data_IF_494025641071
#
_entry.id   IF_494025641071
#
_cell.length_a   1.000
_cell.length_b   1.000
_cell.length_c   1.000
_cell.angle_alpha   90.00
_cell.angle_beta   90.00
_cell.angle_gamma   90.00
#
_symmetry.space_group_name_H-M   'P 1'
#
loop_
_entity.id
_entity.type
_entity.pdbx_description
1 polymer ?
#
# COMPACT_ATOMS: atom_id res chain seq x y z
N UNK A 1 21.91 -21.93 -67.96
CA UNK A 1 20.83 -20.78 -67.91
C UNK A 1 19.60 -21.81 -66.85
N UNK A 2 19.74 -22.62 -66.04
CA UNK A 2 18.60 -23.53 -65.17
C UNK A 2 19.09 -22.64 -63.94
N UNK A 3 19.89 -22.36 -63.64
CA UNK A 3 20.56 -22.17 -62.29
C UNK A 3 20.09 -20.73 -61.81
N UNK A 4 19.45 -19.43 -62.90
CA UNK A 4 19.15 -18.17 -62.70
C UNK A 4 17.38 -18.34 -62.64
N UNK A 5 16.93 -19.30 -63.19
CA UNK A 5 15.17 -19.10 -63.57
C UNK A 5 15.14 -19.95 -61.73
N UNK A 6 15.52 -20.65 -61.17
CA UNK A 6 15.09 -21.06 -60.03
C UNK A 6 15.10 -20.28 -59.09
N UNK A 7 16.53 -19.14 -58.79
CA UNK A 7 16.58 -18.16 -57.79
C UNK A 7 15.18 -17.26 -58.24
N UNK A 8 14.71 -16.87 -59.33
CA UNK A 8 13.88 -15.69 -59.42
C UNK A 8 12.60 -16.29 -59.19
N UNK A 9 12.45 -18.08 -59.19
CA UNK A 9 11.15 -18.40 -58.84
C UNK A 9 10.84 -18.67 -56.99
N UNK A 10 12.26 -19.28 -56.86
CA UNK A 10 12.81 -18.78 -55.10
C UNK A 10 12.14 -17.82 -54.49
N UNK A 11 12.50 -16.82 -55.06
CA UNK A 11 12.33 -14.92 -54.69
C UNK A 11 10.94 -15.16 -54.42
N UNK A 12 10.16 -14.96 -55.76
CA UNK A 12 8.56 -14.75 -56.18
C UNK A 12 7.72 -15.76 -54.91
N UNK A 13 8.51 -16.90 -54.47
CA UNK A 13 7.42 -17.53 -53.81
C UNK A 13 7.61 -16.98 -51.99
N UNK A 14 8.85 -16.58 -51.86
CA UNK A 14 9.26 -15.94 -50.71
C UNK A 14 8.34 -14.52 -50.47
N UNK A 15 8.28 -13.69 -51.54
CA UNK A 15 7.35 -12.54 -51.94
C UNK A 15 6.13 -12.65 -51.92
N UNK A 16 5.51 -13.80 -52.17
CA UNK A 16 3.97 -14.17 -52.28
C UNK A 16 4.20 -14.67 -50.53
N UNK A 17 4.07 -15.38 -49.75
CA UNK A 17 4.20 -15.72 -48.29
C UNK A 17 4.39 -14.64 -47.61
N UNK A 18 5.63 -13.89 -47.84
CA UNK A 18 5.47 -12.70 -47.04
C UNK A 18 4.37 -11.54 -47.36
N UNK A 19 3.78 -11.67 -48.60
CA UNK A 19 2.48 -10.82 -48.52
C UNK A 19 1.68 -11.60 -48.04
N UNK A 20 1.33 -12.96 -47.99
CA UNK A 20 0.17 -13.28 -47.59
C UNK A 20 -0.21 -13.52 -45.89
N UNK A 21 0.87 -13.32 -45.17
CA UNK A 21 1.52 -12.77 -43.74
C UNK A 21 1.04 -11.82 -43.21
N UNK A 22 1.19 -10.70 -44.31
CA UNK A 22 0.94 -9.39 -44.06
C UNK A 22 -0.81 -9.01 -44.00
N UNK A 23 -0.97 -9.24 -44.92
CA UNK A 23 -2.64 -9.11 -45.18
C UNK A 23 -3.72 -10.28 -43.68
N UNK A 24 -2.93 -11.74 -43.72
CA UNK A 24 -3.30 -12.10 -42.91
C UNK A 24 -3.16 -11.34 -41.50
N UNK A 25 -2.26 -10.80 -41.11
CA UNK A 25 -2.01 -10.12 -39.87
C UNK A 25 -2.90 -8.78 -39.58
N UNK A 26 -3.68 -7.93 -41.21
CA UNK A 26 -4.41 -6.78 -41.26
C UNK A 26 -5.71 -7.46 -40.79
N UNK A 27 -6.04 -8.64 -41.95
CA UNK A 27 -6.84 -9.02 -41.78
C UNK A 27 -7.69 -9.21 -40.08
N UNK A 28 -6.61 -10.18 -39.27
CA UNK A 28 -6.72 -10.54 -37.91
C UNK A 28 -6.97 -9.23 -37.14
N UNK A 29 -6.35 -7.90 -37.03
CA UNK A 29 -6.58 -6.83 -36.95
C UNK A 29 -7.39 -5.88 -37.44
N UNK A 30 -8.37 -6.03 -38.21
CA UNK A 30 -9.39 -5.23 -38.29
C UNK A 30 -10.60 -6.39 -37.47
N UNK A 31 -10.28 -7.56 -37.52
CA UNK A 31 -11.15 -8.49 -37.22
C UNK A 31 -11.53 -8.47 -35.40
N UNK A 32 -10.48 -8.07 -34.92
CA UNK A 32 -10.07 -7.71 -33.14
C UNK A 32 -10.76 -6.31 -33.26
N UNK A 33 -10.99 -5.40 -34.24
CA UNK A 33 -11.76 -3.95 -33.92
C UNK A 33 -13.36 -4.21 -34.37
N UNK A 34 -13.46 -4.99 -34.94
CA UNK A 34 -15.28 -5.37 -35.41
C UNK A 34 -15.97 -6.23 -34.38
N UNK A 35 -15.62 -6.48 -32.93
CA UNK A 35 -16.60 -7.25 -32.13
C UNK A 35 -16.31 -6.39 -31.16
N UNK A 36 -16.87 -5.27 -31.10
CA UNK A 36 -17.54 -4.20 -29.70
C UNK A 36 -17.61 -3.11 -30.03
N UNK A 37 -19.27 -3.28 -30.84
CA UNK A 37 -20.14 -2.01 -31.15
C UNK A 37 -21.72 -2.46 -30.95
N UNK A 38 -22.10 -2.98 -29.03
CA UNK A 38 -23.23 -2.56 -29.14
C UNK A 38 -23.38 -1.15 -28.97
N UNK A 39 -24.53 -0.29 -29.58
CA UNK A 39 -25.07 0.84 -29.37
C UNK A 39 -25.44 1.21 -28.38
N UNK A 40 -24.76 2.15 -27.38
CA UNK A 40 -25.08 2.92 -26.44
C UNK A 40 -25.24 4.20 -27.44
N UNK A 41 -26.14 4.66 -27.32
CA UNK A 41 -26.76 6.43 -27.40
C UNK A 41 -26.77 7.05 -26.54
N UNK A 42 -25.87 8.13 -26.28
CA UNK A 42 -26.08 8.54 -24.89
C UNK A 42 -24.89 9.80 -24.82
N UNK A 43 -25.58 11.10 -24.98
CA UNK A 43 -24.78 12.09 -24.89
C UNK A 43 -24.04 12.35 -23.35
N UNK A 44 -23.31 11.54 -22.84
CA UNK A 44 -22.78 11.57 -21.92
C UNK A 44 -20.80 12.43 -21.88
N UNK A 45 -20.59 13.31 -21.58
CA UNK A 45 -19.02 14.01 -21.26
C UNK A 45 -18.27 12.76 -20.64
N UNK A 46 -16.98 12.32 -21.54
CA UNK A 46 -16.11 11.42 -21.06
C UNK A 46 -15.80 11.94 -19.76
N UNK A 47 -16.54 10.77 -18.68
CA UNK A 47 -15.86 11.30 -17.33
C UNK A 47 -14.44 11.00 -17.32
N UNK A 48 -13.12 11.87 -16.77
CA UNK A 48 -12.11 11.95 -16.66
C UNK A 48 -11.38 10.71 -15.80
N UNK A 49 -11.16 9.78 -15.80
CA UNK A 49 -10.32 9.06 -14.51
C UNK A 49 -9.97 9.72 -13.31
N UNK A 50 -9.73 9.28 -12.83
CA UNK A 50 -8.80 10.02 -11.12
C UNK A 50 -7.46 9.81 -11.43
N UNK A 51 -6.43 9.59 -11.84
CA UNK A 51 -5.44 9.67 -12.38
C UNK A 51 -5.73 10.66 -13.93
N UNK A 52 -6.69 11.02 -14.38
CA UNK A 52 -6.56 12.07 -15.25
C UNK A 52 -7.08 13.39 -14.95
N UNK A 53 -8.00 12.82 -13.89
CA UNK A 53 -8.32 14.31 -12.56
C UNK A 53 -6.79 15.14 -12.37
N UNK A 54 -6.43 14.17 -11.47
CA UNK A 54 -5.02 14.65 -11.09
C UNK A 54 -3.93 15.73 -12.17
N UNK A 55 -4.11 14.94 -13.32
CA UNK A 55 -2.88 15.69 -14.08
C UNK A 55 -3.69 16.67 -15.39
N UNK A 56 -4.76 17.10 -14.93
CA UNK A 56 -5.55 17.92 -15.58
C UNK A 56 -6.16 19.10 -15.12
N UNK A 57 -5.70 18.91 -13.71
CA UNK A 57 -6.27 20.30 -12.52
C UNK A 57 -4.84 21.53 -12.95
N UNK A 58 -4.91 22.06 -14.23
CA UNK A 58 -4.08 23.32 -14.67
C UNK A 58 -4.80 24.53 -14.38
N UNK A 59 -5.79 24.92 -13.05
CA UNK A 59 -6.10 25.89 -12.99
C UNK A 59 -6.44 26.45 -11.74
N UNK A 60 -5.25 26.85 -11.20
CA UNK A 60 -5.08 27.57 -9.73
C UNK A 60 -5.08 26.03 -9.10
N UNK A 61 -4.21 25.42 -8.57
CA UNK A 61 -3.65 24.52 -7.43
C UNK A 61 -3.87 25.12 -6.33
N UNK A 62 -5.13 24.19 -5.57
CA UNK A 62 -5.24 24.38 -4.05
C UNK A 62 -4.33 23.95 -3.60
N UNK A 63 -3.82 24.76 -2.04
CA UNK A 63 -3.04 23.81 -1.22
C UNK A 63 -3.05 22.83 -0.98
N UNK A 64 -4.41 22.04 -1.24
CA UNK A 64 -4.18 20.28 -0.74
C UNK A 64 -3.03 19.79 -2.16
N UNK A 65 -3.51 20.26 -3.60
CA UNK A 65 -3.02 19.78 -4.30
C UNK A 65 -1.08 20.08 -3.68
N UNK A 66 -0.59 21.08 -4.05
CA UNK A 66 0.12 21.30 -3.74
C UNK A 66 1.13 20.75 -2.71
N UNK A 67 0.08 20.58 -1.76
CA UNK A 67 0.69 19.20 -0.22
C UNK A 67 0.88 18.05 -0.93
N UNK A 68 0.36 17.58 -1.67
CA UNK A 68 0.45 16.29 -2.37
C UNK A 68 1.25 15.95 -3.22
N UNK A 69 1.53 17.28 -4.49
CA UNK A 69 2.54 17.41 -5.20
C UNK A 69 4.38 17.43 -4.47
N UNK A 70 4.37 17.86 -3.52
CA UNK A 70 5.66 18.33 -2.64
C UNK A 70 5.92 16.95 -2.22
N UNK A 71 4.62 16.11 -1.48
CA UNK A 71 5.13 15.09 -0.99
C UNK A 71 5.57 13.75 -1.98
N UNK A 72 4.86 14.05 -3.35
CA UNK A 72 5.39 12.88 -4.18
C UNK A 72 6.48 12.85 -5.08
N UNK A 73 7.23 14.29 -4.89
CA UNK A 73 8.29 14.83 -5.49
C UNK A 73 9.44 14.20 -4.58
N UNK A 74 9.09 14.52 -3.52
CA UNK A 74 10.02 14.41 -2.22
C UNK A 74 10.27 12.57 -2.15
N UNK A 75 9.16 11.83 -2.02
CA UNK A 75 9.22 10.34 -2.05
C UNK A 75 10.12 9.83 -3.57
N UNK A 76 9.80 10.38 -4.48
CA UNK A 76 10.59 10.16 -5.80
C UNK A 76 12.44 10.54 -5.88
N UNK A 77 12.58 12.01 -4.98
CA UNK A 77 13.82 11.88 -4.42
C UNK A 77 14.54 11.04 -3.43
N UNK A 78 13.79 11.09 -2.73
CA UNK A 78 14.48 10.21 -1.84
C UNK A 78 14.21 8.69 -2.24
N UNK A 79 13.92 8.07 -3.33
CA UNK A 79 13.78 7.06 -3.89
C UNK A 79 15.29 6.71 -4.67
N UNK A 80 15.75 8.13 -5.44
CA UNK A 80 16.64 7.96 -6.25
C UNK A 80 17.77 8.40 -5.83
N UNK A 81 17.69 8.97 -4.22
CA UNK A 81 19.10 8.86 -3.69
C UNK A 81 19.25 7.36 -2.65
N UNK A 82 18.19 6.56 -2.59
CA UNK A 82 18.51 5.58 -2.33
C UNK A 82 18.95 4.15 -2.74
N UNK A 83 19.87 3.27 -2.18
CA UNK A 83 20.45 2.69 -3.23
C UNK A 83 19.56 1.32 -3.20
N UNK A 84 18.52 1.52 -3.61
CA UNK A 84 17.75 0.49 -3.85
C UNK A 84 17.88 -0.57 -4.87
N UNK A 85 18.28 -1.64 -4.84
CA UNK A 85 19.08 -2.85 -6.42
C UNK A 85 17.20 -2.80 -6.92
N UNK A 86 17.15 -1.87 -8.22
CA UNK A 86 15.89 -2.48 -9.02
C UNK A 86 15.43 -3.65 -9.66
N UNK A 87 14.57 -4.18 -8.76
CA UNK A 87 13.87 -5.52 -9.22
C UNK A 87 12.71 -5.15 -9.40
N UNK A 88 12.87 -6.28 -10.80
CA UNK A 88 11.17 -6.88 -11.04
C UNK A 88 9.88 -7.12 -9.83
N UNK A 89 9.06 -6.36 -9.62
CA UNK A 89 7.50 -6.93 -8.84
C UNK A 89 7.44 -8.16 -8.75
N UNK A 90 6.96 -8.78 -7.54
CA UNK A 90 6.70 -10.39 -7.20
C UNK A 90 4.97 -10.35 -6.82
N UNK A 91 4.56 -11.53 -7.24
CA UNK A 91 2.94 -10.79 -6.45
C UNK A 91 2.93 -10.72 -5.07
N UNK A 92 4.20 -11.45 -4.00
CA UNK A 92 4.14 -10.78 -3.16
C UNK A 92 3.90 -9.65 -2.30
N UNK A 93 4.61 -8.51 -3.44
CA UNK A 93 4.85 -7.49 -3.54
C UNK A 93 3.21 -6.18 -3.15
N UNK A 94 2.68 -7.00 -4.33
CA UNK A 94 1.31 -6.53 -4.62
C UNK A 94 0.14 -6.77 -3.95
N UNK A 95 0.15 -7.92 -2.56
CA UNK A 95 -0.61 -8.32 -1.79
C UNK A 95 -1.33 -7.02 -0.80
N UNK A 96 -0.79 -6.05 -0.66
CA UNK A 96 -1.54 -4.71 0.12
C UNK A 96 -1.96 -3.45 -0.66
N UNK A 97 -2.17 -3.92 -2.10
CA UNK A 97 -2.52 -2.96 -3.03
C UNK A 97 -3.85 -3.86 -3.10
N UNK A 98 -5.33 -2.95 -3.25
CA UNK A 98 -6.46 -3.31 -2.80
C UNK A 98 -6.98 -2.91 -4.21
N UNK A 99 -7.72 -3.01 -5.10
CA UNK A 99 -8.23 -2.97 -5.81
C UNK A 99 -9.57 -2.31 -6.18
N UNK A 100 -10.21 -1.20 -6.53
CA UNK A 100 -11.43 -0.78 -6.71
C UNK A 100 -11.02 -0.52 -8.21
N UNK A 101 -11.99 -1.44 -9.33
CA UNK A 101 -12.11 -1.46 -10.87
C UNK A 101 -13.14 -0.47 -10.84
N UNK A 102 -13.91 -0.10 -9.88
CA UNK A 102 -15.23 0.82 -10.69
C UNK A 102 -15.13 2.11 -10.86
N UNK A 103 -13.79 2.61 -9.68
CA UNK A 103 -13.51 4.32 -9.21
C UNK A 103 -11.79 4.16 -10.19
N UNK A 104 -10.96 3.04 -10.31
CA UNK A 104 -9.58 3.00 -11.09
C UNK A 104 -8.96 3.46 -10.04
N UNK A 105 -8.99 2.52 -8.62
CA UNK A 105 -8.28 3.05 -7.41
C UNK A 105 -7.35 2.33 -6.99
N UNK A 106 -5.76 2.47 -6.44
CA UNK A 106 -5.26 1.62 -6.27
C UNK A 106 -4.57 1.87 -4.73
N UNK A 107 -5.11 1.28 -3.37
CA UNK A 107 -5.07 1.26 -2.50
C UNK A 107 -3.95 0.44 -1.89
N UNK A 108 -2.66 0.89 -1.52
CA UNK A 108 -1.72 0.30 -0.88
C UNK A 108 -2.04 0.39 1.05
N UNK A 109 -2.48 -0.55 1.72
CA UNK A 109 -3.18 -0.89 3.30
C UNK A 109 -1.77 -0.22 3.62
N UNK A 110 -1.40 0.22 4.97
CA UNK A 110 -0.96 0.26 6.16
C UNK A 110 -1.51 0.24 7.25
N UNK A 111 -1.06 -1.23 7.57
CA UNK A 111 -1.73 -0.87 9.60
C UNK A 111 -1.33 -0.49 10.12
N UNK A 112 -2.31 0.25 11.37
CA UNK A 112 -2.37 1.54 12.11
C UNK A 112 -2.06 3.05 11.42
N UNK A 113 -2.75 3.24 10.72
CA UNK A 113 -2.74 4.17 9.41
C UNK A 113 -4.32 4.52 9.08
N UNK A 114 -4.95 4.51 9.58
CA UNK A 114 -6.44 3.84 9.77
C UNK A 114 -7.23 3.17 8.29
N UNK A 115 -6.38 2.26 8.18
CA UNK A 115 -6.83 1.11 6.96
C UNK A 115 -7.99 0.44 7.10
N UNK A 116 -8.33 -0.20 8.33
CA UNK A 116 -9.94 -0.13 8.29
C UNK A 116 -10.60 0.52 7.99
N UNK A 117 -10.74 2.03 8.01
CA UNK A 117 -11.62 2.86 7.59
C UNK A 117 -11.82 3.30 6.18
N UNK A 118 -10.28 3.07 5.21
CA UNK A 118 -9.94 2.84 4.38
C UNK A 118 -10.88 1.71 3.45
N UNK A 119 -10.63 0.55 3.95
CA UNK A 119 -10.89 -1.20 3.40
C UNK A 119 -12.82 -0.45 3.72
N UNK A 120 -13.19 -0.15 5.03
CA UNK A 120 -14.73 0.18 5.04
C UNK A 120 -15.17 1.07 3.75
N UNK A 121 -14.37 2.18 3.74
CA UNK A 121 -15.12 2.90 2.38
C UNK A 121 -14.79 2.48 0.82
N UNK A 122 -14.18 1.27 0.63
CA UNK A 122 -13.81 0.52 -0.53
C UNK A 122 -14.56 -0.33 -0.87
N UNK A 123 -15.12 -0.94 0.71
CA UNK A 123 -16.16 -2.10 0.53
C UNK A 123 -17.57 -1.12 0.31
N UNK A 124 -17.98 -0.01 0.89
CA UNK A 124 -19.29 0.70 -0.19
C UNK A 124 -19.19 0.89 -1.33
N UNK A 125 -18.00 1.72 -2.05
CA UNK A 125 -17.42 1.77 -3.12
C UNK A 125 -17.62 1.18 -4.14
N UNK A 126 -17.17 -0.15 -4.05
CA UNK A 126 -17.18 -1.43 -4.30
C UNK A 126 -18.51 -2.85 -4.68
N UNK A 127 -19.31 -1.33 -3.83
CA UNK A 127 -20.46 -2.56 -3.23
C UNK A 127 -20.39 -3.46 -2.63
N UNK A 128 -19.57 -4.42 -2.16
CA UNK A 128 -19.39 -5.57 -1.18
C UNK A 128 -20.43 -5.52 0.13
N UNK A 129 -20.49 -4.03 0.49
CA UNK A 129 -21.21 -3.93 1.42
C UNK A 129 -22.39 -3.46 1.31
N UNK A 130 -23.44 -3.74 1.73
CA UNK A 130 -24.97 -3.27 1.76
C UNK A 130 -24.85 -1.90 2.53
N UNK A 131 -24.24 -1.40 3.70
CA UNK A 131 -24.13 -0.43 4.19
C UNK A 131 -23.69 0.78 3.27
N UNK A 132 -24.24 1.78 3.49
CA UNK A 132 -23.83 3.35 2.68
C UNK A 132 -23.25 4.55 3.47
N UNK A 133 -23.56 3.64 5.00
CA UNK A 133 -22.34 4.61 6.15
C UNK A 133 -21.12 3.43 6.27
N UNK A 134 -19.62 3.62 6.17
CA UNK A 134 -18.82 3.03 6.21
C UNK A 134 -18.94 2.69 7.79
N UNK A 135 -18.90 3.48 8.66
CA UNK A 135 -18.66 3.21 9.98
C UNK A 135 -19.86 1.96 10.80
N UNK A 136 -20.86 1.65 10.15
CA UNK A 136 -21.65 0.56 10.17
C UNK A 136 -21.31 -0.95 10.11
N UNK A 137 -20.36 -1.13 8.97
CA UNK A 137 -19.47 -2.04 8.67
C UNK A 137 -18.25 -2.20 9.84
N UNK A 138 -18.63 -3.01 10.68
CA UNK A 138 -17.62 -3.94 11.68
C UNK A 138 -15.81 -3.96 11.31
N UNK A 139 -15.45 -3.64 11.99
CA UNK A 139 -13.80 -4.30 11.79
C UNK A 139 -13.25 -5.30 11.32
N UNK A 140 -13.83 -6.62 12.32
CA UNK A 140 -14.03 -7.78 11.56
C UNK A 140 -14.71 -7.76 10.29
N UNK A 141 -15.40 -7.72 9.93
CA UNK A 141 -15.74 -7.54 8.35
C UNK A 141 -15.09 -6.91 6.88
N UNK A 142 -14.44 -5.78 7.71
CA UNK A 142 -13.21 -4.91 6.91
C UNK A 142 -11.84 -5.93 6.54
N UNK A 143 -11.64 -6.69 7.87
CA UNK A 143 -10.49 -7.09 7.72
C UNK A 143 -10.39 -8.68 6.95
N UNK A 144 -11.75 -9.19 6.86
CA UNK A 144 -12.13 -10.85 5.99
C UNK A 144 -11.47 -10.44 4.79
N UNK A 145 -10.14 -11.01 4.13
CA UNK A 145 -9.51 -11.00 3.24
C UNK A 145 -10.85 -11.32 1.37
N UNK A 146 -11.76 -11.96 1.41
CA UNK A 146 -12.31 -12.22 0.50
C UNK A 146 -13.31 -10.96 -0.09
N UNK A 147 -13.58 -10.05 0.89
CA UNK A 147 -14.29 -8.56 0.69
C UNK A 147 -13.57 -7.80 0.01
N UNK A 148 -12.22 -7.81 -0.09
CA UNK A 148 -11.39 -6.74 -1.32
C UNK A 148 -10.19 -7.53 -1.94
N UNK A 149 -10.14 -7.62 -2.73
CA UNK A 149 -9.30 -7.83 -4.19
C UNK A 149 -8.06 -7.38 -3.76
N UNK A 150 -6.95 -8.04 -4.19
CA UNK A 150 -5.91 -7.46 -3.99
C UNK A 150 -5.20 -7.45 -5.40
N UNK A 151 -4.40 -6.58 -5.84
CA UNK A 151 -3.96 -6.31 -7.00
C UNK A 151 -3.23 -7.63 -7.13
N UNK A 152 -2.46 -8.47 -6.26
CA UNK A 152 -1.91 -9.90 -6.17
C UNK A 152 -2.73 -11.38 -6.77
N UNK A 153 -3.94 -10.93 -7.08
CA UNK A 153 -4.85 -11.81 -7.45
C UNK A 153 -4.86 -11.26 -9.25
N UNK A 154 -4.39 -10.97 -9.77
CA UNK A 154 -5.08 -10.63 -11.13
C UNK A 154 -3.59 -11.02 -11.37
N UNK A 155 -4.28 -11.93 -13.16
CA UNK A 155 -3.15 -11.86 -14.44
C UNK A 155 -2.01 -10.48 -14.57
N UNK A 156 -0.60 -11.14 -14.95
CA UNK A 156 -0.04 -9.88 -15.08
C UNK A 156 0.30 -8.78 -16.46
N UNK A 157 -1.09 -9.02 -17.37
CA UNK A 157 -1.80 -8.28 -18.03
C UNK A 157 -2.23 -7.01 -17.79
N UNK A 158 -3.24 -7.67 -16.52
CA UNK A 158 -4.28 -7.08 -15.48
C UNK A 158 -3.47 -6.04 -14.67
N UNK A 159 -2.40 -6.80 -13.60
CA UNK A 159 -1.52 -5.97 -12.90
C UNK A 159 -1.39 -4.83 -13.59
N UNK A 160 -0.40 -4.71 -14.57
CA UNK A 160 0.62 -3.76 -15.86
C UNK A 160 -0.79 -2.89 -16.18
N UNK A 161 -2.16 -2.98 -16.82
CA UNK A 161 -2.68 -2.33 -16.96
C UNK A 161 -3.30 -1.10 -15.73
N UNK A 162 -3.44 -1.82 -14.77
CA UNK A 162 -4.10 -1.09 -13.54
C UNK A 162 -2.91 -0.10 -12.99
N UNK A 163 -1.67 -0.51 -12.53
CA UNK A 163 -0.70 0.02 -12.73
C UNK A 163 -0.71 1.37 -13.09
N UNK A 164 -0.59 1.23 -14.69
CA UNK A 164 -0.23 2.24 -15.65
C UNK A 164 -1.73 3.28 -15.36
N UNK A 165 -2.87 2.78 -15.20
CA UNK A 165 -4.46 3.37 -15.68
C UNK A 165 -4.68 4.40 -14.71
N UNK A 166 -4.49 3.12 -12.85
CA UNK A 166 -5.33 3.72 -11.75
C UNK A 166 -4.57 4.94 -10.87
N UNK A 167 -5.32 5.34 -10.27
CA UNK A 167 -4.63 6.57 -9.22
C UNK A 167 -4.59 5.28 -8.41
N UNK A 168 -2.82 5.91 -7.93
CA UNK A 168 -2.36 4.88 -6.65
C UNK A 168 -2.14 5.62 -5.38
N UNK A 169 -2.40 4.68 -4.17
CA UNK A 169 -2.41 5.96 -3.32
C UNK A 169 -1.97 4.85 -2.05
N UNK A 170 -1.57 6.00 -1.11
CA UNK A 170 -0.81 4.95 0.57
C UNK A 170 -1.67 6.11 1.53
N UNK A 171 -1.28 5.87 2.40
CA UNK A 171 -1.26 6.69 4.02
C UNK A 171 -0.73 6.08 4.52
N UNK A 172 -0.03 7.43 5.31
CA UNK A 172 1.63 6.92 6.13
C UNK A 172 1.60 7.40 7.68
N UNK A 173 2.40 6.92 8.72
CA UNK A 173 2.22 7.84 10.10
C UNK A 173 3.53 7.82 10.43
N UNK A 174 3.62 8.94 11.05
CA UNK A 174 5.22 8.99 11.70
C UNK A 174 5.39 7.27 12.58
N UNK A 175 6.46 6.74 11.64
CA UNK A 175 6.99 5.66 12.12
C UNK A 175 6.61 4.92 13.74
N UNK A 176 7.19 5.64 14.53
CA UNK A 176 6.99 5.28 16.19
C UNK A 176 5.97 5.24 16.77
N UNK A 177 5.75 6.73 16.77
CA UNK A 177 3.64 6.43 16.75
C UNK A 177 2.74 5.49 16.30
N UNK A 178 2.67 5.18 15.06
CA UNK A 178 2.25 3.56 14.45
C UNK A 178 3.12 2.67 15.01
N UNK A 179 3.68 2.36 15.26
CA UNK A 179 4.98 0.88 15.90
C UNK A 179 4.29 1.11 17.44
N UNK A 180 4.12 2.40 18.22
CA UNK A 180 2.94 2.00 19.37
C UNK A 180 2.13 1.92 19.55
N UNK A 181 0.98 2.14 18.23
CA UNK A 181 -0.15 2.06 18.09
C UNK A 181 -0.26 0.15 17.82
N UNK A 182 0.24 -0.21 17.10
CA UNK A 182 0.70 -2.19 16.67
C UNK A 182 0.84 -2.05 17.95
N UNK A 183 1.67 -2.00 18.82
CA UNK A 183 1.93 -2.34 20.40
C UNK A 183 0.76 -2.67 21.17
N UNK A 184 0.07 -1.42 21.39
CA UNK A 184 -1.13 -1.12 21.87
C UNK A 184 -1.94 -1.96 21.40
N UNK A 185 -2.47 -1.90 20.24
CA UNK A 185 -3.49 -2.92 19.32
C UNK A 185 -3.30 -4.66 19.72
N UNK A 186 -1.74 -5.01 19.73
CA UNK A 186 -1.65 -6.55 20.01
C UNK A 186 -1.43 -6.81 20.91
N UNK A 187 -0.52 -6.58 22.26
CA UNK A 187 -0.21 -6.84 23.55
C UNK A 187 -0.95 -6.47 24.48
N UNK A 188 -1.91 -5.61 24.65
CA UNK A 188 -2.46 -4.36 25.73
C UNK A 188 -4.22 -5.31 26.02
N UNK A 189 -4.15 -5.97 25.15
CA UNK A 189 -5.43 -6.11 24.96
C UNK A 189 -6.01 -7.53 25.13
N UNK A 190 -6.34 -7.40 26.28
CA UNK A 190 -6.51 -9.07 26.78
C UNK A 190 -7.46 -10.35 25.95
N UNK A 191 -8.14 -9.76 24.86
CA UNK A 191 -8.70 -10.81 23.82
C UNK A 191 -7.65 -10.94 23.01
N UNK A 192 -6.89 -10.65 22.51
CA UNK A 192 -5.75 -10.84 21.38
C UNK A 192 -4.94 -12.03 21.41
N UNK A 193 -5.72 -12.81 22.17
CA UNK A 193 -5.09 -14.21 22.30
C UNK A 193 -3.98 -14.84 21.12
N UNK A 194 -4.50 -15.05 19.89
CA UNK A 194 -3.86 -15.45 19.56
C UNK A 194 -2.39 -14.51 18.92
N UNK A 195 -2.46 -13.37 18.95
CA UNK A 195 -1.32 -12.67 18.87
C UNK A 195 -0.52 -12.63 20.15
N UNK A 196 -1.16 -12.69 21.42
CA UNK A 196 -0.12 -13.21 22.60
C UNK A 196 0.17 -14.66 22.50
N UNK A 197 0.19 -15.39 22.22
CA UNK A 197 0.12 -16.75 22.13
C UNK A 197 1.54 -16.83 21.16
N UNK A 198 1.20 -16.52 19.77
CA UNK A 198 1.97 -16.76 18.69
C UNK A 198 3.41 -15.64 19.25
N UNK A 199 3.27 -14.27 19.08
CA UNK A 199 4.23 -13.01 19.35
C UNK A 199 4.67 -12.72 20.65
N UNK A 200 3.91 -12.95 21.81
CA UNK A 200 3.79 -12.75 23.32
C UNK A 200 4.77 -13.98 23.60
N UNK A 201 4.39 -14.90 23.63
CA UNK A 201 5.24 -16.22 24.06
C UNK A 201 6.82 -16.03 23.56
N UNK A 202 6.70 -16.22 22.26
CA UNK A 202 8.11 -15.85 21.48
C UNK A 202 8.82 -14.64 22.36
N UNK A 203 8.58 -13.87 22.49
CA UNK A 203 9.41 -12.65 22.68
C UNK A 203 9.46 -12.71 24.38
N UNK A 204 8.78 -13.29 25.24
CA UNK A 204 8.84 -13.49 26.79
C UNK A 204 10.38 -14.58 26.68
N UNK A 205 10.02 -15.60 26.01
CA UNK A 205 10.64 -16.90 25.93
C UNK A 205 12.34 -16.36 25.31
N UNK A 206 12.14 -15.09 24.20
CA UNK A 206 13.91 -14.67 24.03
C UNK A 206 14.84 -13.86 24.97
N UNK A 207 13.64 -13.06 25.85
CA UNK A 207 13.99 -11.66 26.12
C UNK A 207 14.29 -11.49 28.02
N UNK A 208 12.75 -11.98 28.09
CA UNK A 208 12.98 -12.16 29.50
C UNK A 208 13.77 -13.32 30.60
N UNK A 209 14.82 -12.53 31.40
CA UNK A 209 15.23 -13.10 32.52
C UNK A 209 13.98 -13.73 33.41
N UNK A 210 14.31 -15.30 33.48
CA UNK A 210 13.49 -15.89 34.34
C UNK A 210 11.95 -15.78 34.49
N UNK A 211 11.26 -15.90 33.13
CA UNK A 211 10.05 -15.85 33.02
C UNK A 211 9.65 -16.61 33.76
N UNK A 212 7.99 -15.91 34.58
CA UNK A 212 7.33 -17.09 35.39
C UNK A 212 6.31 -18.12 34.10
N UNK A 213 6.12 -19.18 35.01
CA UNK A 213 5.33 -20.40 33.81
C UNK A 213 3.93 -19.97 33.24
N UNK A 214 3.61 -18.81 33.64
CA UNK A 214 2.11 -18.17 33.45
C UNK A 214 2.44 -17.20 32.31
N UNK A 215 3.44 -16.81 32.30
CA UNK A 215 4.11 -15.72 31.22
C UNK A 215 4.48 -16.45 29.52
N UNK A 216 5.18 -17.80 30.18
CA UNK A 216 5.43 -18.40 29.03
C UNK A 216 4.17 -19.14 28.42
N UNK A 217 3.48 -19.44 29.12
CA UNK A 217 2.13 -19.88 28.51
C UNK A 217 1.20 -18.91 28.01
N UNK A 218 1.02 -18.00 28.33
CA UNK A 218 -0.15 -16.62 27.76
C UNK A 218 0.40 -16.26 26.95
N UNK A 219 1.60 -15.22 27.12
CA UNK A 219 2.33 -14.73 26.58
C UNK A 219 1.78 -12.55 26.77
N UNK A 220 0.33 -12.57 27.40
CA UNK A 220 -0.25 -11.61 27.34
C UNK A 220 0.17 -10.16 28.34
N UNK A 221 1.84 -10.54 28.76
CA UNK A 221 2.57 -9.68 29.54
C UNK A 221 3.72 -9.14 28.90
N UNK A 222 3.81 -9.09 27.12
CA UNK A 222 5.00 -8.62 27.36
C UNK A 222 4.87 -7.09 27.00
N UNK A 223 6.49 -6.42 27.73
CA UNK A 223 6.08 -5.05 27.73
C UNK A 223 6.89 -4.36 26.32
N UNK A 224 6.71 -3.37 26.41
CA UNK A 224 7.12 -2.33 24.90
C UNK A 224 8.70 -2.20 25.02
N UNK A 225 9.21 -2.87 25.92
CA UNK A 225 10.73 -3.01 25.99
C UNK A 225 10.97 -3.92 25.17
N UNK A 226 10.75 -5.05 25.61
CA UNK A 226 11.03 -6.35 24.92
C UNK A 226 10.44 -6.49 23.63
N UNK A 227 9.22 -5.53 23.34
CA UNK A 227 8.73 -5.84 22.46
C UNK A 227 9.92 -5.08 20.66
N UNK A 228 10.38 -4.11 21.64
CA UNK A 228 11.61 -3.42 21.12
C UNK A 228 12.17 -4.32 20.57
N UNK A 229 12.83 -5.01 21.23
CA UNK A 229 13.99 -5.80 21.94
C UNK A 229 14.20 -6.77 21.36
N UNK A 230 12.40 -7.54 20.55
CA UNK A 230 12.08 -8.42 20.03
C UNK A 230 12.87 -7.69 18.06
N UNK A 231 11.81 -6.89 17.68
CA UNK A 231 11.95 -6.44 16.77
C UNK A 231 13.72 -5.85 16.28
N UNK A 232 14.47 -5.58 16.98
CA UNK A 232 16.13 -5.11 16.73
C UNK A 232 17.14 -6.10 17.02
N UNK A 233 16.30 -7.79 17.43
CA UNK A 233 17.16 -8.96 17.45
C UNK A 233 17.40 -9.27 16.12
N UNK A 234 18.86 -9.91 15.60
CA UNK A 234 18.85 -10.29 14.52
C UNK A 234 18.13 -11.75 14.10
N UNK A 235 18.32 -12.12 15.26
CA UNK A 235 17.76 -13.66 15.28
C UNK A 235 16.41 -13.36 14.90
N UNK A 236 15.45 -12.73 15.15
CA UNK A 236 13.96 -12.27 14.95
C UNK A 236 14.27 -12.02 13.31
N UNK A 237 15.12 -11.08 12.96
CA UNK A 237 14.79 -10.86 11.47
C UNK A 237 15.14 -11.56 10.51
N UNK A 238 16.13 -12.87 10.85
CA UNK A 238 16.51 -13.65 9.77
C UNK A 238 15.32 -15.28 10.38
N UNK A 239 14.38 -14.97 10.74
CA UNK A 239 14.11 -16.38 11.03
C UNK A 239 12.60 -16.41 10.90
N UNK A 240 11.70 -15.02 10.39
CA UNK A 240 10.44 -14.69 9.54
C UNK A 240 10.73 -13.57 9.12
N UNK A 241 9.77 -12.99 8.01
CA UNK A 241 9.16 -11.55 7.74
C UNK A 241 8.56 -11.04 8.78
N UNK A 242 8.55 -9.45 9.20
CA UNK A 242 7.97 -9.26 10.35
C UNK A 242 6.01 -9.28 9.97
N UNK A 243 5.61 -9.25 11.21
CA UNK A 243 4.14 -9.06 10.87
C UNK A 243 3.45 -7.57 10.21
N UNK A 244 2.66 -7.66 9.18
CA UNK A 244 2.33 -6.83 8.62
C UNK A 244 2.15 -4.97 9.59
N UNK A 245 1.73 -5.30 10.89
CA UNK A 245 1.12 -4.36 11.74
C UNK A 245 2.64 -3.54 12.31
N UNK A 246 3.61 -4.31 12.34
CA UNK A 246 5.23 -3.45 12.99
C UNK A 246 5.97 -3.53 11.03
N UNK A 247 5.83 -4.12 10.49
CA UNK A 247 6.86 -4.35 9.05
C UNK A 247 6.70 -2.70 8.47
N UNK A 248 7.59 -2.25 8.10
CA UNK A 248 7.48 -0.76 7.35
C UNK A 248 7.23 -1.04 6.54
N UNK A 249 6.59 0.51 6.62
CA UNK A 249 6.37 0.97 4.90
C UNK A 249 6.98 0.96 3.44
N UNK A 250 7.90 1.23 3.28
CA UNK A 250 8.95 1.07 2.39
C UNK A 250 8.98 -0.56 2.23
N UNK A 251 8.50 -1.47 2.82
CA UNK A 251 8.76 -3.19 2.80
C UNK A 251 7.43 -3.41 2.44
N UNK A 252 6.50 -2.79 2.64
CA UNK A 252 4.90 -3.42 2.37
C UNK A 252 4.43 -2.70 0.97
N UNK A 253 4.49 -1.67 0.48
CA UNK A 253 4.32 -0.95 -0.19
C UNK A 253 5.03 -0.32 -1.31
N UNK A 254 6.36 -0.63 -1.12
CA UNK A 254 7.61 -0.54 -2.03
C UNK A 254 7.45 0.72 -3.13
N UNK A 255 7.31 1.99 -2.40
CA UNK A 255 7.24 3.17 -2.91
C UNK A 255 8.32 3.33 -4.33
N UNK A 256 9.03 2.78 -3.87
CA UNK A 256 10.57 2.70 -4.84
C UNK A 256 10.17 2.17 -6.15
N UNK A 257 9.43 1.18 -6.16
CA UNK A 257 8.88 0.35 -7.15
C UNK A 257 7.38 0.77 -7.65
N UNK A 258 6.58 1.52 -6.85
CA UNK A 258 5.33 1.73 -7.28
C UNK A 258 5.62 3.13 -7.13
N UNK A 259 5.18 4.30 -8.64
CA UNK A 259 5.01 5.47 -8.35
C UNK A 259 3.42 5.89 -7.81
N UNK A 260 3.47 6.43 -7.01
CA UNK A 260 2.27 6.76 -6.03
C UNK A 260 1.63 8.17 -5.89
N UNK A 261 0.63 7.96 -6.52
CA UNK A 261 0.13 9.09 -7.26
C UNK A 261 -0.19 10.66 -5.58
N UNK A 262 -1.30 9.83 -4.60
CA UNK A 262 -1.31 10.33 -3.75
C UNK A 262 -0.56 9.30 -2.29
N UNK A 263 0.14 10.63 -1.83
CA UNK A 263 0.80 9.93 -0.59
C UNK A 263 0.17 10.80 1.08
N UNK A 264 -0.92 10.65 1.55
CA UNK A 264 -1.36 11.04 2.67
C UNK A 264 -1.05 11.05 4.20
N UNK A 265 -1.17 11.34 4.73
CA UNK A 265 -0.49 11.63 6.37
C UNK A 265 -1.90 11.28 7.42
N UNK A 266 -1.64 10.44 8.64
CA UNK A 266 -2.56 10.55 9.28
C UNK A 266 -2.63 11.58 10.24
N UNK A 267 -1.52 12.42 10.41
CA UNK A 267 -1.56 14.03 10.90
C UNK A 267 -2.72 14.73 9.72
N UNK A 268 -2.70 14.68 9.00
CA UNK A 268 -3.95 15.44 7.90
C UNK A 268 -4.99 14.51 7.22
N UNK A 269 -5.38 13.11 7.75
CA UNK A 269 -6.00 12.42 7.46
C UNK A 269 -7.59 12.55 7.03
N UNK A 270 -7.94 13.65 7.42
CA UNK A 270 -9.61 14.39 6.91
C UNK A 270 -9.07 14.67 5.85
N UNK A 271 -8.29 16.15 5.68
CA UNK A 271 -7.96 16.21 4.43
C UNK A 271 -7.77 15.60 3.36
N UNK A 272 -6.23 14.69 3.66
CA UNK A 272 -6.08 14.22 2.67
C UNK A 272 -7.48 12.42 1.84
N UNK A 273 -8.09 12.74 2.78
CA UNK A 273 -8.85 11.39 2.70
C UNK A 273 -9.83 12.25 1.84
N UNK A 274 -10.27 13.20 2.05
CA UNK A 274 -11.43 13.51 1.12
C UNK A 274 -10.59 14.04 -0.17
N UNK A 275 -9.61 14.86 -0.11
CA UNK A 275 -8.79 15.01 -1.47
C UNK A 275 -8.65 13.37 -2.52
N UNK A 276 -8.36 12.40 -2.23
CA UNK A 276 -8.97 10.84 -2.77
C UNK A 276 -10.11 11.03 -3.05
N UNK A 277 -11.42 11.21 -2.39
CA UNK A 277 -12.69 11.00 -2.51
C UNK A 277 -12.82 12.09 -4.11
N UNK A 278 -12.47 13.08 -3.72
CA UNK A 278 -12.82 13.99 -4.75
C UNK A 278 -11.86 13.60 -6.48
N UNK A 279 -10.68 13.38 -5.83
CA UNK A 279 -9.88 12.69 -7.48
C UNK A 279 -10.77 11.72 -8.10
N UNK A 280 -11.53 10.77 -7.16
CA UNK A 280 -12.32 9.62 -7.34
C UNK A 280 -13.90 9.87 -7.40
N UNK A 281 -14.12 11.16 -8.10
CA UNK A 281 -15.48 11.71 -8.10
C UNK A 281 -16.55 11.03 -7.20
N UNK A 282 -15.97 10.56 -6.44
CA UNK A 282 -17.17 9.76 -5.05
C UNK A 282 -17.29 10.72 -3.86
N UNK A 283 -16.65 12.07 -3.68
CA UNK A 283 -17.16 12.31 -2.55
C UNK A 283 -18.48 12.98 -2.36
N UNK A 284 -19.44 12.79 -2.91
CA UNK A 284 -20.86 12.94 -2.89
C UNK A 284 -21.77 11.55 -2.80
N UNK A 285 -20.88 11.09 -2.81
CA UNK A 285 -21.41 9.38 -2.27
C UNK A 285 -20.91 8.20 -0.82
N UNK A 286 -19.73 8.95 -0.79
CA UNK A 286 -19.05 7.99 0.50
C UNK A 286 -18.28 9.61 1.80
N UNK A 287 -18.08 9.38 2.76
CA UNK A 287 -17.05 10.06 3.29
C UNK A 287 -16.52 9.48 4.29
N UNK A 288 -15.24 9.78 4.01
CA UNK A 288 -14.17 9.27 5.37
C UNK A 288 -14.60 9.44 6.39
N UNK A 289 -14.43 8.46 7.36
CA UNK A 289 -15.00 8.42 8.68
C UNK A 289 -13.99 8.93 9.60
N UNK A 290 -14.27 10.00 10.44
CA UNK A 290 -13.53 10.35 11.86
C UNK A 290 -12.82 9.82 12.53
N UNK A 291 -11.60 9.27 12.67
CA UNK A 291 -11.03 8.29 13.76
C UNK A 291 -11.67 9.04 15.11
N UNK A 292 -12.11 8.31 15.90
CA UNK A 292 -12.21 8.88 17.58
C UNK A 292 -11.15 9.22 17.78
N UNK A 293 -11.28 10.13 18.61
CA UNK A 293 -10.05 10.78 19.70
C UNK A 293 -9.37 9.79 20.38
N UNK A 294 -9.90 9.20 21.06
CA UNK A 294 -9.41 7.88 21.89
C UNK A 294 -8.67 7.01 21.75
N UNK A 295 -9.04 6.73 20.27
CA UNK A 295 -8.06 5.84 19.68
C UNK A 295 -6.90 6.37 19.29
N UNK A 296 -6.22 7.45 19.17
CA UNK A 296 -5.59 8.06 18.64
C UNK A 296 -3.84 8.28 19.54
N UNK A 297 -2.84 6.88 19.19
CA UNK A 297 -1.73 7.33 19.85
C UNK A 297 -1.68 8.93 19.59
N UNK A 298 -0.60 9.22 20.00
CA UNK A 298 0.04 10.94 20.06
C UNK A 298 1.35 10.82 20.21
N UNK A 299 2.22 11.88 19.75
CA UNK A 299 3.51 12.19 19.80
C UNK A 299 4.02 11.75 21.55
N UNK A 300 3.31 12.62 21.92
CA UNK A 300 3.28 12.59 23.95
C UNK A 300 3.30 10.80 24.26
N UNK A 301 2.59 10.05 23.93
CA UNK A 301 2.08 9.23 24.54
C UNK A 301 3.48 7.88 23.96
N UNK A 302 4.11 8.11 22.90
CA UNK A 302 4.99 7.98 21.97
C UNK A 302 6.18 7.82 23.21
N UNK A 303 6.57 8.70 23.12
CA UNK A 303 7.89 9.58 24.17
C UNK A 303 7.30 8.87 25.58
N UNK A 304 6.12 8.40 25.97
CA UNK A 304 6.34 7.79 27.21
C UNK A 304 6.62 6.52 26.95
N UNK A 305 6.64 5.69 25.84
CA UNK A 305 6.87 4.61 25.81
C UNK A 305 8.07 4.14 25.64
N UNK A 306 9.08 5.23 25.03
CA UNK A 306 10.22 5.27 24.80
C UNK A 306 11.14 5.74 25.83
N UNK A 307 10.29 6.59 26.89
CA UNK A 307 11.40 6.73 28.17
C UNK A 307 12.45 6.04 28.73
N UNK A 308 12.00 4.97 28.57
CA UNK A 308 12.65 3.67 29.67
C UNK A 308 13.41 2.86 28.44
N UNK A 309 13.05 2.69 27.13
CA UNK A 309 14.38 1.96 26.24
C UNK A 309 15.64 3.07 25.94
N UNK A 310 16.49 2.09 26.15
CA UNK A 310 18.10 2.43 26.33
C UNK A 310 18.53 3.20 24.61
N UNK A 311 19.41 3.97 24.69
CA UNK A 311 19.83 4.54 23.58
C UNK A 311 20.45 3.95 22.22
N UNK A 312 21.13 2.60 22.99
CA UNK A 312 21.30 1.77 21.81
C UNK A 312 20.06 1.32 20.96
N UNK A 313 18.73 0.85 22.21
CA UNK A 313 17.48 0.22 20.97
C UNK A 313 17.14 1.08 20.31
N UNK A 314 16.99 2.58 20.86
CA UNK A 314 16.38 3.61 20.26
C UNK A 314 17.37 3.25 18.95
N UNK A 315 18.06 3.52 19.00
CA UNK A 315 19.29 3.92 17.42
C UNK A 315 18.98 2.41 16.61
N UNK A 316 19.04 1.53 17.02
CA UNK A 316 18.87 0.05 16.25
C UNK A 316 17.67 0.06 15.58
N UNK A 317 16.47 0.63 16.86
CA UNK A 317 15.07 0.62 15.75
C UNK A 317 14.88 1.83 15.25
N UNK A 318 16.16 2.72 15.33
CA UNK A 318 15.68 4.39 14.26
C UNK A 318 16.49 3.37 12.98
N UNK A 319 17.01 2.80 12.98
CA UNK A 319 18.03 2.25 11.80
C UNK A 319 16.94 1.08 11.21
N UNK A 320 16.20 0.44 11.98
CA UNK A 320 15.28 -0.45 11.11
C UNK A 320 14.23 0.36 10.44
N UNK A 321 13.71 1.73 10.68
CA UNK A 321 12.82 1.98 10.49
C UNK A 321 13.05 3.30 9.41
N UNK A 322 14.24 3.49 9.64
CA UNK A 322 15.14 5.14 8.53
C UNK A 322 14.55 5.38 7.43
N UNK A 323 14.07 4.25 6.59
CA UNK A 323 13.45 4.34 5.22
C UNK A 323 12.24 5.11 5.26
N UNK A 324 11.18 4.84 6.13
CA UNK A 324 10.06 5.32 6.24
C UNK A 324 10.21 7.12 6.86
N UNK A 325 10.85 6.92 8.07
CA UNK A 325 11.41 8.79 7.80
C UNK A 325 11.56 9.47 6.98
N UNK A 326 12.64 8.66 6.20
CA UNK A 326 13.92 9.49 4.76
C UNK A 326 12.25 9.41 3.80
N UNK A 327 11.65 8.32 3.51
CA UNK A 327 11.03 8.59 2.37
C UNK A 327 9.12 9.75 2.35
N UNK A 328 9.21 9.84 3.91
CA UNK A 328 7.69 9.75 3.95
C UNK A 328 7.99 11.59 4.67
N UNK A 329 9.41 12.23 4.75
CA UNK A 329 9.83 13.22 5.43
C UNK A 329 9.16 13.60 6.97
N UNK A 330 9.75 12.42 7.87
CA UNK A 330 9.30 12.69 9.01
C UNK A 330 10.37 12.88 9.61
N UNK A 331 10.52 14.16 10.58
CA UNK A 331 11.62 14.16 11.52
C UNK A 331 11.71 13.44 12.49
N UNK A 332 13.19 13.49 12.86
CA UNK A 332 13.59 12.35 13.53
C UNK A 332 12.65 12.71 15.30
N UNK A 333 12.05 12.45 16.09
CA UNK A 333 11.57 12.54 17.51
C UNK A 333 12.17 13.02 18.40
N UNK A 334 12.32 13.97 18.92
CA UNK A 334 13.13 14.82 19.73
C UNK A 334 13.22 14.01 21.53
N UNK A 335 12.26 13.42 21.48
CA UNK A 335 12.51 12.45 22.64
C UNK A 335 13.58 11.17 22.69
N UNK A 336 14.12 11.31 21.02
CA UNK A 336 14.65 9.82 21.36
C UNK A 336 16.21 10.45 21.45
N UNK A 337 16.89 9.58 22.20
CA UNK A 337 18.06 9.64 22.37
C UNK A 337 18.84 8.97 21.56
N UNK A 338 19.54 9.28 20.18
CA UNK A 338 20.60 8.86 19.43
C UNK A 338 21.89 9.26 19.88
N UNK A 339 22.68 7.66 19.91
CA UNK A 339 23.96 8.00 20.33
C UNK A 339 25.15 7.66 18.96
#
# INVERSE_FOLDING_TARGET
>A
MRKTQIKRMVLAMCFGFFIMVIFYFQSNLEQVSGASSGKMSGHGKSVKSPLQTLNTTDTMESPLQLIHQARRELLEEACHSSTHKRRVLIPEDLKHLIVDDHHGLLYCYVPKVACTNWKRVLMVLTGTSKQRNPLLIPASEAHVPSNLRTLSEYSKAEINRRLRTYLKFLFVREPFERLVSAYRNKFTHNYNTAFHKRYGTKIIRRHRTRPRAKALERGDDVSFAEFVRYLVDPRTQREEPFNEHWERVDSLCHPCLIHYDVVGKYETLEDDSHYVLQLAGVDGEVAFPRPAKRTRTTGDMAAGFFKDISPAFQQNLYNLYRMDFLLFNYSLPSYLKLK
#
